data_IF_643540828021
#
_entry.id   IF_643540828021
#
_cell.length_a   1.000
_cell.length_b   1.000
_cell.length_c   1.000
_cell.angle_alpha   90.00
_cell.angle_beta   90.00
_cell.angle_gamma   90.00
#
_symmetry.space_group_name_H-M   'P 1'
#
loop_
_entity.id
_entity.type
_entity.pdbx_description
1 polymer ?
#
# COMPACT_ATOMS: atom_id res chain seq x y z
N UNK A 1 -78.97 -18.52 32.55
CA UNK A 1 -79.06 -17.35 34.13
C UNK A 1 -77.79 -16.33 34.00
N UNK A 2 -78.31 -15.20 33.21
CA UNK A 2 -77.85 -14.06 33.32
C UNK A 2 -76.52 -13.58 33.64
N UNK A 3 -75.85 -13.08 32.36
CA UNK A 3 -74.63 -12.05 32.51
C UNK A 3 -75.01 -10.79 33.74
N UNK A 4 -73.65 -10.12 33.88
CA UNK A 4 -73.85 -8.60 33.69
C UNK A 4 -72.34 -8.88 33.65
N UNK A 5 -71.72 -8.03 32.51
CA UNK A 5 -71.21 -6.44 32.25
C UNK A 5 -70.09 -5.71 32.85
N UNK A 6 -69.31 -5.38 32.71
CA UNK A 6 -68.97 -4.05 32.75
C UNK A 6 -67.81 -3.83 33.24
N UNK A 7 -67.01 -3.34 32.72
CA UNK A 7 -66.03 -1.98 32.74
C UNK A 7 -64.87 -1.85 32.14
N UNK A 8 -64.81 -0.91 31.28
CA UNK A 8 -63.50 -0.77 30.73
C UNK A 8 -62.51 0.20 31.29
N UNK A 9 -61.03 -0.64 31.61
CA UNK A 9 -60.17 -0.14 31.84
C UNK A 9 -59.91 0.93 31.31
N UNK A 10 -59.38 1.97 31.17
CA UNK A 10 -58.70 2.82 30.16
C UNK A 10 -57.56 2.15 30.61
N UNK A 11 -56.35 1.81 30.13
CA UNK A 11 -55.52 1.63 29.87
C UNK A 11 -54.66 3.12 29.70
N UNK A 12 -54.08 3.80 30.75
CA UNK A 12 -53.13 5.40 30.41
C UNK A 12 -51.79 5.06 29.54
N UNK A 13 -51.86 5.30 28.25
CA UNK A 13 -50.59 5.20 27.45
C UNK A 13 -49.75 5.56 28.20
N UNK A 14 -48.79 5.07 29.38
CA UNK A 14 -47.68 5.68 29.82
C UNK A 14 -46.97 5.84 28.42
N UNK A 15 -46.66 7.79 28.48
CA UNK A 15 -45.55 7.87 27.19
C UNK A 15 -44.48 7.92 28.15
N UNK A 16 -43.60 6.95 27.77
CA UNK A 16 -42.05 6.73 27.94
C UNK A 16 -41.39 8.06 27.72
N UNK A 17 -40.96 8.63 28.41
CA UNK A 17 -40.04 10.07 27.90
C UNK A 17 -39.08 9.42 27.34
N UNK A 18 -38.92 9.65 25.74
CA UNK A 18 -38.40 9.61 25.37
C UNK A 18 -36.77 10.02 25.66
N UNK A 19 -36.12 9.52 25.88
CA UNK A 19 -34.76 9.85 26.51
C UNK A 19 -33.78 10.47 25.27
N UNK A 20 -34.30 11.33 24.85
CA UNK A 20 -33.72 12.70 23.53
C UNK A 20 -31.80 12.35 24.15
N UNK A 21 -31.62 11.14 23.63
CA UNK A 21 -29.81 10.82 23.48
C UNK A 21 -29.20 12.18 23.00
N UNK A 22 -29.16 13.04 24.10
CA UNK A 22 -28.55 14.49 24.22
C UNK A 22 -27.23 13.96 23.73
N UNK A 23 -27.23 13.96 21.85
CA UNK A 23 -25.24 13.92 21.34
C UNK A 23 -24.67 14.56 21.85
N UNK A 24 -23.41 14.78 22.80
CA UNK A 24 -23.16 15.17 22.86
C UNK A 24 -22.78 16.47 21.96
N UNK A 25 -23.30 17.51 21.86
CA UNK A 25 -22.96 18.70 21.05
C UNK A 25 -21.42 19.29 21.41
N UNK A 26 -20.36 19.02 20.95
CA UNK A 26 -19.11 19.08 21.05
C UNK A 26 -19.07 20.67 20.95
N UNK A 27 -18.48 21.09 22.23
CA UNK A 27 -18.31 22.10 22.90
C UNK A 27 -17.46 22.86 22.04
N UNK A 28 -17.77 24.26 21.97
CA UNK A 28 -16.85 25.63 21.22
C UNK A 28 -15.14 25.60 21.04
N UNK A 29 -15.02 24.94 22.10
CA UNK A 29 -13.87 24.61 22.74
C UNK A 29 -13.28 23.27 21.75
N UNK A 30 -13.95 22.41 21.99
CA UNK A 30 -13.36 21.15 21.56
C UNK A 30 -13.40 21.48 19.60
N UNK A 31 -14.61 21.98 18.89
CA UNK A 31 -14.27 22.42 17.85
C UNK A 31 -12.58 23.42 17.32
N UNK A 32 -12.79 24.32 18.47
CA UNK A 32 -11.74 24.94 17.84
C UNK A 32 -10.12 24.31 18.27
N UNK A 33 -10.29 23.66 18.57
CA UNK A 33 -9.08 22.17 19.09
C UNK A 33 -9.06 21.16 17.98
N UNK A 34 -10.25 20.96 17.45
CA UNK A 34 -10.13 20.21 16.06
C UNK A 34 -10.14 20.90 14.94
N UNK A 35 -10.16 22.43 14.85
CA UNK A 35 -9.87 23.25 13.79
C UNK A 35 -8.43 23.45 13.27
N UNK A 36 -7.95 23.82 14.96
CA UNK A 36 -5.91 23.96 15.12
C UNK A 36 -5.29 22.54 14.67
N UNK A 37 -5.96 21.55 14.71
CA UNK A 37 -5.75 20.07 14.42
C UNK A 37 -5.71 20.02 12.70
N UNK A 38 -6.95 19.86 12.20
CA UNK A 38 -6.92 19.46 10.82
C UNK A 38 -6.09 21.05 9.83
N UNK A 39 -6.03 22.10 10.51
CA UNK A 39 -5.20 23.57 9.99
C UNK A 39 -3.46 22.38 9.88
N UNK A 40 -3.08 21.78 10.94
CA UNK A 40 -1.90 21.53 11.10
C UNK A 40 -1.99 20.05 9.97
N UNK A 41 -2.74 19.66 10.11
CA UNK A 41 -2.55 18.13 8.94
C UNK A 41 -2.81 18.91 7.65
N UNK A 42 -3.30 19.82 7.10
CA UNK A 42 -3.09 20.63 5.99
C UNK A 42 -1.78 20.98 5.60
N UNK A 43 -1.36 22.07 6.46
CA UNK A 43 0.04 22.17 6.32
C UNK A 43 1.25 21.53 5.76
N UNK A 44 0.72 19.76 6.68
CA UNK A 44 1.96 18.43 6.53
C UNK A 44 1.75 18.06 5.88
N UNK A 45 0.76 17.97 5.08
CA UNK A 45 0.27 17.67 3.97
C UNK A 45 0.73 18.21 2.62
N UNK A 46 0.61 19.20 2.98
CA UNK A 46 0.99 20.57 1.72
C UNK A 46 2.64 20.15 1.61
N UNK A 47 3.24 20.01 2.74
CA UNK A 47 4.56 19.69 2.88
C UNK A 47 5.05 18.88 2.13
N UNK A 48 4.77 17.42 2.54
CA UNK A 48 5.20 16.56 2.37
C UNK A 48 4.69 15.98 1.03
N UNK A 49 3.49 16.93 0.37
CA UNK A 49 3.32 16.69 -1.38
C UNK A 49 4.90 17.39 -1.86
N UNK A 50 5.27 18.54 -1.94
CA UNK A 50 6.50 19.25 -2.24
C UNK A 50 7.51 18.66 -2.18
N UNK A 51 7.82 17.70 -0.87
CA UNK A 51 8.90 16.70 -0.66
C UNK A 51 8.88 15.28 -1.71
N UNK A 52 7.48 14.73 -1.82
CA UNK A 52 7.47 13.75 -2.66
C UNK A 52 7.65 14.43 -3.96
N UNK A 53 6.93 15.53 -4.78
CA UNK A 53 7.66 16.17 -5.59
C UNK A 53 8.99 16.06 -6.30
N UNK A 54 9.28 16.44 -5.45
CA UNK A 54 11.09 16.44 -5.11
C UNK A 54 11.82 15.55 -5.56
N UNK A 55 11.39 14.42 -4.88
CA UNK A 55 11.86 13.14 -5.18
C UNK A 55 11.68 11.91 -6.05
N UNK A 56 10.18 12.33 -6.52
CA UNK A 56 9.58 12.18 -7.95
C UNK A 56 10.68 12.23 -9.27
N UNK A 57 10.85 13.77 -8.86
CA UNK A 57 11.40 14.61 -10.40
C UNK A 57 12.71 13.48 -10.40
N UNK A 58 13.66 13.27 -9.09
CA UNK A 58 15.05 12.86 -9.05
C UNK A 58 14.46 11.23 -9.47
N UNK A 59 13.83 10.76 -8.92
CA UNK A 59 13.59 9.42 -9.33
C UNK A 59 13.16 8.95 -10.55
N UNK A 60 12.14 9.15 -11.58
CA UNK A 60 11.85 9.62 -12.80
C UNK A 60 13.11 9.65 -13.61
N UNK A 61 13.77 10.72 -13.24
CA UNK A 61 15.33 11.00 -14.40
C UNK A 61 15.94 9.70 -14.31
N UNK A 62 16.17 8.77 -12.95
CA UNK A 62 17.23 7.69 -12.59
C UNK A 62 16.26 6.66 -13.47
N UNK A 63 15.50 6.70 -13.28
CA UNK A 63 14.39 5.54 -13.72
C UNK A 63 14.70 5.26 -15.26
N UNK A 64 14.89 6.37 -16.02
CA UNK A 64 15.06 6.20 -17.78
C UNK A 64 16.25 5.33 -17.88
N UNK A 65 17.55 5.56 -17.20
CA UNK A 65 18.37 4.98 -17.46
C UNK A 65 18.54 3.16 -16.78
N UNK A 66 17.61 3.16 -15.52
CA UNK A 66 17.77 2.15 -15.13
C UNK A 66 16.39 0.84 -16.00
N UNK A 67 15.95 1.56 -16.71
CA UNK A 67 15.16 0.70 -17.58
C UNK A 67 15.62 -0.25 -19.15
N UNK A 68 16.49 0.71 -19.83
CA UNK A 68 17.81 -0.47 -20.22
C UNK A 68 18.08 -1.61 -19.81
N UNK A 69 18.98 -1.16 -18.69
CA UNK A 69 19.70 -2.23 -17.88
C UNK A 69 18.09 -3.57 -17.59
N UNK A 70 16.79 -2.99 -17.15
CA UNK A 70 16.12 -3.69 -16.89
C UNK A 70 15.52 -4.84 -18.20
N UNK A 71 15.22 -4.44 -19.38
CA UNK A 71 14.88 -4.99 -20.22
C UNK A 71 15.99 -5.59 -21.15
N UNK A 72 17.51 -5.51 -21.00
CA UNK A 72 18.49 -6.09 -21.06
C UNK A 72 18.49 -7.04 -20.53
N UNK A 73 18.68 -7.19 -19.14
CA UNK A 73 18.46 -8.34 -18.21
C UNK A 73 17.22 -9.70 -18.90
N UNK A 74 16.00 -9.13 -19.32
CA UNK A 74 15.04 -10.13 -19.38
C UNK A 74 14.95 -10.51 -20.90
N UNK A 75 15.67 -9.72 -21.61
CA UNK A 75 15.74 -10.14 -23.26
C UNK A 75 16.62 -11.40 -23.48
N UNK A 76 17.44 -12.57 -22.46
CA UNK A 76 17.43 -13.22 -22.89
C UNK A 76 16.71 -14.63 -23.06
N UNK A 77 15.79 -14.50 -21.60
CA UNK A 77 14.62 -14.79 -21.37
C UNK A 77 13.56 -15.06 -22.87
N UNK A 78 13.22 -13.74 -22.96
CA UNK A 78 12.37 -13.46 -24.57
C UNK A 78 12.85 -14.45 -25.49
N UNK A 79 14.37 -14.08 -25.76
CA UNK A 79 14.67 -14.79 -26.86
C UNK A 79 15.29 -15.88 -27.34
N UNK A 80 15.14 -16.66 -25.91
CA UNK A 80 15.46 -18.23 -25.44
C UNK A 80 14.38 -18.95 -25.48
N UNK A 81 12.98 -18.20 -25.09
CA UNK A 81 11.40 -18.61 -25.19
C UNK A 81 11.85 -19.96 -24.11
N UNK A 82 11.95 -19.72 -23.53
CA UNK A 82 12.54 -20.43 -22.26
C UNK A 82 10.82 -20.63 -21.47
N UNK A 83 11.35 -21.88 -21.44
CA UNK A 83 9.48 -22.70 -20.68
C UNK A 83 10.29 -23.32 -19.54
N UNK A 84 8.93 -23.53 -18.59
CA UNK A 84 9.60 -24.25 -16.96
C UNK A 84 8.67 -25.88 -17.87
N UNK A 85 9.59 -26.87 -17.38
CA UNK A 85 8.65 -28.18 -17.50
C UNK A 85 7.53 -28.16 -16.06
N UNK A 86 6.97 -28.84 -16.55
CA UNK A 86 5.51 -28.89 -15.89
C UNK A 86 5.66 -29.76 -14.74
N UNK A 87 6.26 -30.46 -14.74
CA UNK A 87 7.58 -31.15 -13.16
C UNK A 87 7.82 -30.14 -12.16
N UNK A 88 7.92 -29.33 -12.61
CA UNK A 88 9.05 -27.93 -11.42
C UNK A 88 7.93 -27.54 -10.29
N UNK A 89 8.39 -27.94 -9.59
CA UNK A 89 7.06 -27.41 -8.21
C UNK A 89 7.70 -26.03 -7.08
N UNK A 90 8.88 -26.08 -7.40
CA UNK A 90 9.46 -25.02 -6.54
C UNK A 90 8.87 -23.56 -7.45
N UNK A 91 8.16 -22.55 -6.54
CA UNK A 91 7.92 -21.66 -7.09
C UNK A 91 8.58 -20.16 -6.04
N UNK A 92 9.16 -19.23 -6.63
CA UNK A 92 9.81 -18.43 -5.75
C UNK A 92 8.69 -16.62 -5.92
N UNK A 93 8.59 -16.05 -5.02
CA UNK A 93 7.51 -14.79 -5.35
C UNK A 93 8.26 -13.78 -4.86
N UNK A 94 8.95 -12.76 -5.22
CA UNK A 94 9.67 -11.45 -5.18
C UNK A 94 8.67 -10.27 -4.88
N UNK A 95 8.07 -9.90 -4.04
CA UNK A 95 8.08 -8.80 -3.48
C UNK A 95 8.25 -7.12 -3.45
N UNK A 96 7.84 -6.71 -4.25
CA UNK A 96 9.14 -4.88 -4.32
C UNK A 96 8.30 -4.22 -3.73
N UNK A 97 8.28 -3.79 -2.65
CA UNK A 97 7.45 -2.88 -2.07
C UNK A 97 8.05 -2.05 -1.03
N UNK A 98 8.55 -0.98 -0.01
CA UNK A 98 9.24 -0.28 0.66
C UNK A 98 8.57 -0.25 2.10
N UNK A 99 9.35 0.10 3.31
CA UNK A 99 8.93 0.92 4.70
C UNK A 99 8.29 2.16 4.86
N UNK A 100 8.14 2.76 3.57
CA UNK A 100 7.56 4.15 4.00
C UNK A 100 5.62 4.14 3.57
N UNK A 101 5.05 4.02 4.85
CA UNK A 101 3.41 4.61 4.25
C UNK A 101 3.19 5.96 3.51
N UNK A 102 1.84 6.28 3.56
CA UNK A 102 1.18 7.52 2.92
C UNK A 102 1.68 7.66 1.40
N UNK A 103 1.18 6.24 0.53
CA UNK A 103 1.23 6.19 -0.47
C UNK A 103 0.49 5.85 -1.37
N UNK A 104 -1.07 5.66 -0.53
CA UNK A 104 -2.17 5.22 -1.01
C UNK A 104 -1.86 3.76 -1.06
N UNK A 105 -2.95 3.46 -2.17
CA UNK A 105 -2.93 2.17 -2.20
C UNK A 105 -1.60 1.11 -2.97
N UNK A 106 -0.27 1.83 -3.14
CA UNK A 106 0.54 1.32 -3.90
C UNK A 106 1.14 -0.44 -3.13
N UNK A 107 1.10 -0.74 -1.85
CA UNK A 107 1.77 -1.47 -1.25
C UNK A 107 0.96 -2.75 -1.49
N UNK A 108 -0.65 -2.16 -1.05
CA UNK A 108 -1.24 -3.14 -1.23
C UNK A 108 -1.83 -3.70 -2.24
N UNK A 109 -1.50 -2.76 -3.26
CA UNK A 109 -1.99 -3.92 -5.06
C UNK A 109 -0.77 -4.74 -4.73
N UNK A 110 0.36 -4.42 -4.97
CA UNK A 110 1.65 -5.79 -4.60
C UNK A 110 0.96 -7.12 -3.86
N UNK A 111 0.62 -6.84 -2.52
CA UNK A 111 0.12 -7.60 -1.51
C UNK A 111 -1.14 -8.35 -2.16
N UNK A 112 -2.29 -7.85 -2.72
CA UNK A 112 -3.08 -8.08 -3.57
C UNK A 112 -2.93 -9.31 -4.61
N UNK A 113 -1.98 -8.45 -5.62
CA UNK A 113 -1.24 -9.74 -6.29
C UNK A 113 -0.70 -10.94 -6.03
N UNK A 114 0.18 -10.45 -4.97
CA UNK A 114 0.67 -11.58 -4.42
C UNK A 114 0.28 -13.01 -3.80
N UNK A 115 -1.18 -12.63 -2.97
CA UNK A 115 -2.13 -13.52 -2.49
C UNK A 115 -2.61 -14.02 -3.73
N UNK A 116 -2.78 -13.18 -5.12
CA UNK A 116 -3.57 -14.18 -6.00
C UNK A 116 -2.94 -15.14 -6.57
N UNK A 117 -1.57 -14.49 -6.96
CA UNK A 117 -0.84 -16.03 -6.90
C UNK A 117 -0.35 -16.74 -6.23
N UNK A 118 -0.15 -16.60 -5.27
CA UNK A 118 0.02 -17.46 -3.95
C UNK A 118 -0.62 -18.83 -4.37
N UNK A 119 -2.46 -18.08 -4.34
CA UNK A 119 -3.33 -19.15 -4.54
C UNK A 119 -3.83 -19.66 -5.51
N UNK A 120 -2.88 -19.39 -6.68
CA UNK A 120 -2.90 -19.90 -8.22
C UNK A 120 -2.29 -21.14 -8.19
N UNK A 121 -0.94 -20.69 -8.00
CA UNK A 121 -0.09 -21.21 -7.58
C UNK A 121 -0.19 -22.89 -6.62
N UNK A 122 -0.63 -22.59 -5.30
CA UNK A 122 -0.92 -23.66 -4.74
C UNK A 122 -1.91 -24.36 -5.05
N UNK A 123 -3.03 -23.70 -5.71
CA UNK A 123 -4.14 -24.63 -6.37
C UNK A 123 -3.89 -25.80 -7.27
N UNK A 124 -2.62 -25.29 -8.46
CA UNK A 124 -1.50 -26.03 -8.83
C UNK A 124 -0.62 -26.90 -8.79
N UNK A 125 -0.90 -27.28 -7.41
CA UNK A 125 0.05 -27.81 -6.55
C UNK A 125 1.77 -27.68 -6.31
N UNK A 126 2.00 -26.37 -6.35
CA UNK A 126 3.77 -25.92 -7.10
C UNK A 126 3.54 -25.50 -4.90
N UNK A 127 4.74 -25.53 -4.48
CA UNK A 127 5.23 -24.90 -3.21
C UNK A 127 5.46 -23.19 -4.04
N UNK A 128 4.76 -22.52 -2.89
CA UNK A 128 5.59 -20.86 -3.16
C UNK A 128 6.35 -20.24 -1.66
N UNK A 129 7.19 -19.77 -2.29
CA UNK A 129 8.29 -19.25 -0.83
C UNK A 129 7.82 -17.48 -1.65
N UNK A 130 7.79 -16.52 -0.67
CA UNK A 130 7.96 -15.52 -0.71
C UNK A 130 8.95 -14.84 0.14
N UNK A 131 9.76 -13.98 -0.80
CA UNK A 131 10.73 -13.06 -0.83
C UNK A 131 9.88 -11.37 -0.69
N UNK A 132 10.03 -10.91 0.55
CA UNK A 132 9.65 -9.77 1.12
C UNK A 132 10.56 -8.33 1.00
N UNK A 133 10.00 -7.77 -0.31
CA UNK A 133 10.92 -5.99 -0.06
C UNK A 133 10.56 -4.97 0.81
N UNK A 134 10.61 -4.77 1.21
CA UNK A 134 10.22 -3.76 2.21
C UNK A 134 9.03 -4.57 3.44
N UNK A 135 9.35 -3.82 5.09
CA UNK A 135 8.53 -3.93 6.07
C UNK A 135 6.93 -3.78 5.75
N UNK A 136 6.90 -2.74 4.84
CA UNK A 136 4.94 -2.63 4.29
C UNK A 136 4.61 -4.27 4.17
N UNK A 137 5.34 -4.54 3.12
CA UNK A 137 4.37 -5.92 2.69
C UNK A 137 4.61 -6.96 3.52
N UNK A 138 5.17 -7.04 4.45
CA UNK A 138 5.76 -7.89 5.44
C UNK A 138 4.65 -7.95 6.35
N UNK A 139 4.45 -6.98 7.12
CA UNK A 139 3.03 -6.16 7.89
C UNK A 139 1.74 -6.68 7.27
N UNK A 140 1.33 -6.67 6.15
CA UNK A 140 0.74 -7.19 4.76
C UNK A 140 0.08 -8.32 5.12
N UNK A 141 1.24 -9.26 4.55
CA UNK A 141 1.33 -10.65 4.64
C UNK A 141 1.36 -10.99 5.75
N UNK A 142 2.13 -10.62 6.69
CA UNK A 142 2.47 -11.84 7.82
C UNK A 142 1.44 -12.85 8.63
N UNK A 143 0.41 -11.82 8.62
CA UNK A 143 -0.66 -12.72 9.28
C UNK A 143 -1.79 -13.86 8.42
N UNK A 144 -1.44 -13.79 7.54
CA UNK A 144 -1.96 -14.94 6.52
C UNK A 144 -1.07 -16.20 5.81
N UNK A 145 0.09 -15.10 5.78
CA UNK A 145 1.35 -16.14 5.46
C UNK A 145 2.55 -16.24 5.40
N UNK A 146 2.53 -15.99 6.53
CA UNK A 146 4.02 -15.93 7.88
C UNK A 146 4.71 -17.23 7.31
N UNK A 147 4.72 -18.39 7.03
CA UNK A 147 4.61 -19.68 6.83
C UNK A 147 5.65 -20.05 5.57
N UNK A 148 5.44 -18.92 4.25
CA UNK A 148 5.97 -19.19 2.98
C UNK A 148 7.01 -17.93 3.26
N UNK A 149 7.04 -17.19 3.91
CA UNK A 149 8.25 -16.08 4.01
C UNK A 149 9.41 -16.72 3.87
N UNK A 150 10.30 -16.75 2.93
CA UNK A 150 11.82 -17.00 2.84
C UNK A 150 12.29 -15.94 3.59
N UNK A 151 12.83 -14.75 2.97
CA UNK A 151 13.53 -13.72 3.58
C UNK A 151 12.51 -12.55 3.26
N UNK A 152 12.63 -11.66 3.95
CA UNK A 152 12.15 -10.02 4.31
C UNK A 152 13.83 -8.95 4.39
N UNK A 153 13.46 -8.48 3.55
CA UNK A 153 14.17 -7.16 3.52
C UNK A 153 13.91 -5.76 3.87
N UNK A 154 14.49 -5.08 4.95
CA UNK A 154 14.35 -4.04 5.45
C UNK A 154 15.33 -2.80 5.35
N UNK A 155 14.61 -1.91 5.58
CA UNK A 155 15.45 -0.24 5.19
C UNK A 155 15.24 -0.14 3.71
N UNK A 156 14.11 -0.69 3.22
CA UNK A 156 13.64 -0.20 1.49
C UNK A 156 12.72 1.42 1.52
N UNK A 157 13.18 2.14 0.77
CA UNK A 157 12.97 3.29 0.21
C UNK A 157 12.72 4.43 1.31
N UNK A 158 14.16 4.48 2.37
CA UNK A 158 14.36 5.40 3.26
C UNK A 158 15.29 6.45 1.84
N UNK A 159 16.00 5.47 1.20
CA UNK A 159 17.32 6.46 0.24
C UNK A 159 17.22 6.17 -1.02
N UNK A 160 17.25 6.48 -2.16
CA UNK A 160 17.01 6.08 -3.46
C UNK A 160 17.27 4.76 -3.57
N UNK A 161 17.28 3.74 -4.49
CA UNK A 161 17.99 2.44 -4.28
C UNK A 161 19.11 2.91 -4.94
N UNK A 162 20.51 2.23 -5.25
CA UNK A 162 21.42 1.98 -5.76
C UNK A 162 21.23 0.58 -5.97
N UNK A 163 22.45 0.16 -7.13
CA UNK A 163 22.92 -1.22 -7.71
C UNK A 163 23.54 -1.91 -6.34
N UNK A 164 24.04 -1.52 -5.61
CA UNK A 164 24.59 -2.03 -4.29
C UNK A 164 23.54 -2.56 -3.55
N UNK A 165 22.28 -1.82 -3.47
CA UNK A 165 21.23 -2.17 -2.21
C UNK A 165 20.01 -3.12 -3.85
N UNK A 166 20.44 -3.65 -4.41
CA UNK A 166 20.27 -4.91 -5.40
C UNK A 166 20.62 -5.63 -5.36
N UNK A 167 22.01 -5.81 -5.25
CA UNK A 167 23.28 -7.07 -5.12
C UNK A 167 23.19 -7.27 -4.27
N UNK A 168 22.95 -6.99 -2.78
CA UNK A 168 22.85 -7.60 -1.58
C UNK A 168 21.58 -8.31 -1.63
N UNK A 169 20.54 -8.27 -2.29
CA UNK A 169 19.02 -8.72 -2.03
C UNK A 169 19.34 -9.99 -2.78
N UNK A 170 20.05 -9.66 -4.12
CA UNK A 170 20.67 -10.81 -5.25
C UNK A 170 21.26 -12.00 -4.01
N UNK A 171 22.39 -11.38 -3.45
CA UNK A 171 23.17 -12.40 -2.56
C UNK A 171 22.40 -13.05 -1.69
N UNK A 172 21.72 -12.15 -1.04
CA UNK A 172 21.39 -13.13 0.26
C UNK A 172 20.04 -13.78 -0.33
N UNK A 173 19.57 -13.87 -1.65
CA UNK A 173 18.42 -14.59 -1.59
C UNK A 173 19.12 -16.28 -2.40
N UNK A 174 20.63 -15.46 -2.83
CA UNK A 174 21.12 -16.62 -3.98
C UNK A 174 21.83 -18.02 -2.54
N UNK A 175 21.87 -16.91 -1.68
CA UNK A 175 22.71 -17.46 -0.29
C UNK A 175 21.63 -18.10 0.82
N UNK A 176 20.14 -17.83 0.12
CA UNK A 176 19.57 -18.54 1.14
C UNK A 176 19.05 -19.94 1.52
N UNK A 177 19.70 -20.96 0.61
CA UNK A 177 19.73 -22.34 0.05
C UNK A 177 18.80 -22.51 -0.37
N UNK A 178 17.87 -21.89 -0.87
CA UNK A 178 16.27 -22.27 -1.24
C UNK A 178 16.68 -22.29 -2.92
N UNK A 179 16.58 -23.64 -3.25
CA UNK A 179 16.37 -23.40 -4.85
C UNK A 179 15.12 -23.62 -5.46
N UNK A 180 14.87 -22.68 -6.25
CA UNK A 180 13.50 -22.56 -6.87
C UNK A 180 14.09 -22.89 -8.32
N UNK A 181 13.09 -23.08 -8.98
CA UNK A 181 12.91 -23.66 -10.43
C UNK A 181 12.45 -22.36 -11.49
N UNK A 182 11.70 -21.96 -10.84
CA UNK A 182 10.94 -20.72 -11.47
C UNK A 182 10.39 -19.38 -10.34
N UNK A 183 10.35 -18.63 -10.84
CA UNK A 183 10.14 -17.26 -9.68
C UNK A 183 9.41 -15.87 -10.37
N UNK A 184 8.98 -14.93 -9.74
CA UNK A 184 8.45 -13.98 -10.45
C UNK A 184 8.66 -12.82 -9.28
N UNK A 185 9.26 -11.80 -10.29
CA UNK A 185 9.45 -10.62 -9.56
C UNK A 185 7.68 -9.44 -9.51
N UNK A 186 7.49 -9.54 -8.67
CA UNK A 186 6.24 -8.42 -8.82
C UNK A 186 6.25 -7.15 -7.89
N UNK A 187 6.27 -5.76 -8.88
CA UNK A 187 6.37 -4.35 -8.56
C UNK A 187 5.36 -3.91 -9.10
N UNK A 188 5.35 -2.63 -8.76
CA UNK A 188 4.64 -1.36 -9.32
C UNK A 188 5.28 -0.42 -10.15
N UNK A 189 5.16 -0.87 -11.82
CA UNK A 189 5.64 -0.57 -12.70
C UNK A 189 5.28 1.05 -13.30
N UNK A 190 5.64 2.15 -13.28
CA UNK A 190 5.48 3.69 -13.20
C UNK A 190 5.14 4.00 -14.66
N UNK A 191 3.44 4.33 -14.66
CA UNK A 191 2.99 4.72 -16.20
C UNK A 191 2.98 6.11 -16.51
N UNK A 192 2.46 6.86 -15.33
CA UNK A 192 2.50 8.40 -15.62
C UNK A 192 2.13 8.87 -14.20
N UNK A 193 2.23 10.43 -13.84
CA UNK A 193 2.17 10.90 -12.20
C UNK A 193 0.70 10.26 -11.71
N UNK A 194 -0.31 9.92 -12.51
CA UNK A 194 -1.28 9.17 -11.69
C UNK A 194 -1.57 8.17 -11.87
N UNK A 195 -0.92 7.20 -12.67
CA UNK A 195 -1.07 5.61 -12.71
C UNK A 195 0.11 4.68 -12.43
N UNK A 196 0.02 3.81 -11.76
CA UNK A 196 0.77 3.09 -11.41
C UNK A 196 0.25 1.92 -12.39
N UNK A 197 0.71 0.29 -12.27
CA UNK A 197 0.84 -0.89 -12.94
C UNK A 197 1.21 -1.98 -12.30
N UNK A 198 0.81 -2.55 -11.71
CA UNK A 198 1.22 -4.20 -10.89
C UNK A 198 1.52 -4.73 -11.78
N UNK A 199 2.63 -5.42 -12.12
CA UNK A 199 3.65 -5.94 -13.22
C UNK A 199 4.34 -7.39 -12.55
N UNK A 200 3.72 -8.20 -13.42
CA UNK A 200 4.70 -9.34 -12.61
C UNK A 200 6.29 -9.68 -13.62
N UNK A 201 7.25 -9.93 -13.61
CA UNK A 201 8.25 -10.36 -14.37
C UNK A 201 8.74 -11.81 -14.06
N UNK A 202 9.30 -12.81 -14.92
CA UNK A 202 9.68 -14.01 -14.47
C UNK A 202 11.24 -14.29 -14.24
N UNK A 203 11.72 -14.92 -13.55
CA UNK A 203 13.00 -15.42 -13.21
C UNK A 203 13.20 -16.42 -13.07
N UNK A 204 14.23 -17.36 -13.74
CA UNK A 204 14.02 -18.92 -13.64
C UNK A 204 15.88 -18.97 -13.18
N UNK A 205 15.49 -20.05 -12.62
CA UNK A 205 17.08 -20.57 -11.74
C UNK A 205 18.02 -20.91 -12.86
N UNK A 206 19.42 -21.40 -12.82
CA UNK A 206 20.33 -21.78 -13.19
C UNK A 206 19.76 -22.84 -14.26
N UNK A 207 19.72 -24.03 -13.15
CA UNK A 207 19.10 -25.41 -13.78
C UNK A 207 18.04 -25.15 -14.52
N UNK A 208 17.19 -24.31 -15.08
CA UNK A 208 16.24 -24.05 -16.13
C UNK A 208 16.36 -23.30 -17.32
N UNK A 209 17.52 -22.55 -16.73
CA UNK A 209 17.78 -21.68 -17.96
C UNK A 209 18.73 -22.79 -18.60
N UNK A 210 20.11 -23.72 -17.81
CA UNK A 210 20.98 -24.58 -18.69
C UNK A 210 20.12 -25.80 -19.47
N UNK A 211 18.69 -26.03 -19.21
CA UNK A 211 18.10 -26.87 -19.51
C UNK A 211 17.07 -26.82 -20.74
N UNK A 212 17.05 -25.13 -21.14
CA UNK A 212 16.56 -24.66 -22.50
C UNK A 212 17.28 -24.85 -23.90
N UNK A 213 15.98 -25.72 -24.12
CA UNK A 213 16.35 -26.21 -25.57
C UNK A 213 17.54 -24.98 -26.71
N UNK A 214 16.78 -23.90 -26.70
CA UNK A 214 17.42 -23.00 -27.20
C UNK A 214 18.92 -22.53 -26.68
N UNK A 215 19.61 -22.98 -25.57
CA UNK A 215 20.57 -22.44 -25.04
C UNK A 215 21.51 -23.43 -25.61
N UNK A 216 21.52 -24.41 -26.69
CA UNK A 216 22.24 -25.28 -27.55
C UNK A 216 22.69 -24.46 -28.75
N UNK A 217 22.33 -23.57 -28.91
CA UNK A 217 22.41 -22.63 -30.07
C UNK A 217 23.50 -21.47 -29.34
N UNK A 218 23.68 -21.56 -28.14
CA UNK A 218 25.01 -21.02 -27.73
C UNK A 218 26.42 -21.61 -27.80
N UNK A 219 27.44 -21.38 -28.81
CA UNK A 219 28.59 -22.09 -28.46
C UNK A 219 29.46 -21.61 -27.05
N UNK A 220 30.35 -22.52 -26.52
CA UNK A 220 31.22 -22.28 -25.45
C UNK A 220 30.56 -21.50 -24.59
N UNK A 221 29.39 -21.67 -23.77
CA UNK A 221 28.72 -21.42 -22.51
C UNK A 221 28.89 -22.52 -21.16
N UNK A 222 30.08 -22.07 -20.40
CA UNK A 222 30.70 -22.71 -19.44
C UNK A 222 29.56 -22.57 -18.05
N UNK A 223 29.60 -23.81 -17.52
CA UNK A 223 28.72 -23.83 -16.07
C UNK A 223 28.76 -22.06 -15.17
N UNK A 224 29.94 -21.50 -14.90
CA UNK A 224 30.41 -20.32 -14.54
C UNK A 224 30.08 -19.33 -14.96
N UNK A 225 29.79 -18.96 -16.84
CA UNK A 225 29.71 -18.22 -17.45
C UNK A 225 28.15 -17.63 -17.18
N UNK A 226 27.53 -19.01 -17.00
CA UNK A 226 25.95 -19.23 -16.95
C UNK A 226 25.84 -18.65 -15.24
N UNK A 227 26.15 -18.58 -14.44
CA UNK A 227 26.16 -18.55 -13.34
C UNK A 227 26.72 -17.07 -13.01
N UNK A 228 27.62 -16.27 -13.27
CA UNK A 228 27.90 -14.93 -13.72
C UNK A 228 26.59 -14.33 -13.92
N UNK A 229 26.10 -14.50 -15.27
CA UNK A 229 24.84 -14.06 -15.78
C UNK A 229 23.42 -13.99 -14.91
N UNK A 230 23.59 -15.23 -14.56
CA UNK A 230 22.22 -15.25 -13.49
C UNK A 230 22.07 -14.18 -12.39
N UNK A 231 23.51 -14.57 -11.66
CA UNK A 231 23.95 -13.61 -10.49
C UNK A 231 23.88 -11.98 -10.84
N UNK A 232 24.31 -11.59 -12.35
CA UNK A 232 24.31 -10.48 -12.85
C UNK A 232 22.77 -9.89 -13.11
N UNK A 233 22.07 -10.88 -13.93
CA UNK A 233 20.71 -10.63 -14.38
C UNK A 233 20.01 -10.25 -13.37
N UNK A 234 19.82 -11.23 -12.67
CA UNK A 234 19.54 -11.19 -10.84
C UNK A 234 19.18 -9.61 -10.61
N UNK A 235 20.51 -9.37 -10.09
CA UNK A 235 20.59 -7.99 -9.43
C UNK A 235 20.26 -6.81 -10.45
N UNK A 236 20.47 -7.47 -11.64
CA UNK A 236 20.08 -5.73 -12.83
C UNK A 236 18.37 -6.19 -12.82
N UNK A 237 17.63 -7.09 -12.87
CA UNK A 237 15.77 -6.97 -12.42
C UNK A 237 15.50 -6.61 -11.59
N UNK A 238 15.94 -6.85 -9.95
CA UNK A 238 15.92 -6.36 -8.72
C UNK A 238 15.97 -4.68 -8.86
N UNK A 239 17.11 -4.03 -9.16
CA UNK A 239 17.65 -3.06 -9.39
C UNK A 239 16.87 -2.27 -10.32
N UNK A 240 16.45 -2.86 -11.57
CA UNK A 240 15.32 -2.08 -12.36
C UNK A 240 13.54 -2.12 -11.46
N UNK A 241 13.09 -2.97 -10.73
CA UNK A 241 12.13 -3.35 -10.13
C UNK A 241 11.76 -2.30 -9.15
N UNK A 242 12.95 -2.04 -8.30
CA UNK A 242 13.05 -0.64 -7.39
C UNK A 242 13.16 0.25 -7.66
N UNK A 243 13.97 0.76 -8.75
CA UNK A 243 13.71 2.09 -9.33
C UNK A 243 12.33 2.11 -10.12
N UNK A 244 11.28 1.64 -10.66
CA UNK A 244 9.87 1.55 -10.77
C UNK A 244 9.13 1.27 -9.71
N UNK A 245 9.37 0.80 -8.64
CA UNK A 245 8.82 0.49 -7.47
C UNK A 245 8.61 2.31 -7.02
N UNK A 246 9.84 2.87 -6.89
CA UNK A 246 10.27 4.22 -5.81
C UNK A 246 9.50 5.06 -7.03
N UNK A 247 9.61 5.16 -8.11
CA UNK A 247 9.34 6.11 -8.67
C UNK A 247 7.56 6.15 -8.64
N UNK A 248 6.73 5.04 -8.49
CA UNK A 248 5.77 4.92 -8.43
C UNK A 248 5.18 4.97 -7.17
N UNK A 249 6.02 4.90 -5.95
CA UNK A 249 5.64 5.61 -4.55
C UNK A 249 6.01 6.52 -4.47
N UNK A 250 7.14 7.66 -5.36
CA UNK A 250 6.65 8.93 -5.29
C UNK A 250 5.54 9.71 -5.69
N UNK A 251 5.10 9.16 -6.55
CA UNK A 251 4.21 9.37 -7.66
C UNK A 251 2.96 9.37 -6.58
N UNK A 252 2.82 8.34 -6.21
CA UNK A 252 1.19 8.19 -5.21
C UNK A 252 1.41 8.57 -4.20
N UNK A 253 2.28 8.78 -3.38
CA UNK A 253 2.67 9.85 -1.90
C UNK A 253 2.42 11.09 -2.66
N UNK A 254 2.52 11.97 -3.63
CA UNK A 254 2.37 13.12 -3.90
C UNK A 254 0.91 13.17 -4.24
N UNK A 255 0.26 12.10 -4.90
CA UNK A 255 -1.33 12.44 -5.36
C UNK A 255 -1.84 12.18 -3.88
N UNK A 256 -1.40 11.14 -3.32
CA UNK A 256 -2.30 10.78 -1.96
C UNK A 256 -2.19 12.31 -1.07
N UNK A 257 -1.12 13.05 -0.92
CA UNK A 257 -0.77 14.13 0.19
C UNK A 257 -2.19 15.28 -0.90
N UNK A 258 -1.81 15.41 -1.79
CA UNK A 258 -2.85 16.27 -2.61
C UNK A 258 -4.32 16.60 -2.21
N UNK A 259 -4.70 15.17 -2.35
CA UNK A 259 -5.82 14.58 -1.94
C UNK A 259 -6.21 14.57 -0.32
N UNK A 260 -5.34 14.60 0.45
CA UNK A 260 -5.12 14.64 1.53
C UNK A 260 -5.37 16.26 2.04
N UNK A 261 -4.51 17.09 1.39
CA UNK A 261 -4.60 18.25 1.53
C UNK A 261 -6.25 18.94 0.94
N UNK A 262 -6.68 18.68 0.14
CA UNK A 262 -8.03 19.04 -0.29
C UNK A 262 -9.03 19.01 0.70
N UNK A 263 -9.05 17.20 1.21
CA UNK A 263 -10.14 16.67 2.13
C UNK A 263 -9.81 17.65 3.43
N UNK A 264 -8.72 17.61 4.17
CA UNK A 264 -8.34 18.69 5.38
C UNK A 264 -8.95 20.18 4.82
N UNK A 265 -9.07 20.94 3.43
CA UNK A 265 -9.68 21.97 3.65
C UNK A 265 -11.19 21.98 3.76
N UNK A 266 -11.59 21.00 2.85
CA UNK A 266 -13.22 20.87 2.99
C UNK A 266 -13.37 20.52 3.91
N UNK A 267 -12.85 20.00 5.19
CA UNK A 267 -13.20 19.62 6.63
C UNK A 267 -13.07 20.97 7.12
N UNK A 268 -12.02 21.78 7.11
CA UNK A 268 -11.84 22.87 7.93
C UNK A 268 -12.79 23.89 7.44
N UNK A 269 -13.53 24.04 6.26
CA UNK A 269 -14.86 25.10 6.22
C UNK A 269 -16.17 24.23 6.56
N UNK A 270 -16.20 23.16 6.57
CA UNK A 270 -17.28 22.57 7.64
C UNK A 270 -17.51 22.38 8.76
N UNK A 271 -16.33 22.61 9.39
CA UNK A 271 -15.60 22.61 10.96
C UNK A 271 -16.02 24.37 10.95
N UNK A 272 -15.71 25.03 10.41
CA UNK A 272 -16.01 26.75 10.46
C UNK A 272 -17.66 26.98 10.27
N UNK A 273 -18.55 26.32 9.22
CA UNK A 273 -19.76 26.43 9.65
C UNK A 273 -20.15 25.69 10.73
N UNK A 274 -19.82 24.69 11.12
CA UNK A 274 -20.50 24.49 12.72
C UNK A 274 -19.51 25.07 14.06
N UNK A 275 -19.00 25.44 13.68
CA UNK A 275 -18.35 26.29 14.72
C UNK A 275 -19.33 27.92 15.23
N UNK A 276 -19.69 28.16 13.63
CA UNK A 276 -20.21 29.33 13.57
C UNK A 276 -21.94 29.12 14.65
N UNK A 277 -22.41 28.46 14.04
CA UNK A 277 -23.63 27.88 14.25
C UNK A 277 -23.66 27.91 15.19
N UNK A 278 -23.03 26.95 16.09
CA UNK A 278 -22.76 26.60 17.48
C UNK A 278 -22.75 27.79 18.17
N UNK A 279 -21.80 28.78 17.65
CA UNK A 279 -21.62 29.74 19.00
C UNK A 279 -22.86 30.91 18.93
N UNK A 280 -23.14 31.04 17.24
CA UNK A 280 -24.74 31.83 17.36
C UNK A 280 -25.82 31.01 18.78
N UNK A 281 -25.59 29.92 18.20
CA UNK A 281 -26.83 28.65 19.37
C UNK A 281 -26.59 29.23 20.68
N UNK A 282 -25.23 29.04 21.34
CA UNK A 282 -24.97 29.54 22.87
C UNK A 282 -24.88 31.07 22.97
N UNK A 283 -24.82 31.86 22.03
CA UNK A 283 -24.96 33.11 22.60
C UNK A 283 -26.34 33.44 22.85
N UNK A 284 -27.43 32.51 21.93
CA UNK A 284 -28.82 32.97 21.97
C UNK A 284 -29.65 32.35 23.03
N UNK A 285 -28.77 31.05 23.55
CA UNK A 285 -29.08 30.77 24.99
C UNK A 285 -28.93 31.14 26.36
N UNK A 286 -27.46 31.67 26.43
CA UNK A 286 -27.31 33.17 27.34
C UNK A 286 -28.05 34.44 26.95
N UNK A 287 -28.23 35.09 26.17
CA UNK A 287 -29.30 35.66 26.12
C UNK A 287 -30.81 35.48 26.87
N UNK A 288 -31.14 34.52 26.37
CA UNK A 288 -32.53 34.21 26.85
C UNK A 288 -32.45 33.78 28.31
N UNK A 289 -31.18 33.15 28.63
CA UNK A 289 -31.01 32.64 30.31
C UNK A 289 -31.11 34.21 31.35
N UNK A 290 -30.26 34.98 30.60
CA UNK A 290 -30.29 36.48 31.03
C UNK A 290 -31.52 37.47 30.99
N UNK A 291 -32.16 37.11 30.06
CA UNK A 291 -33.70 37.11 30.14
C UNK A 291 -34.61 36.92 30.98
N UNK A 292 -34.70 35.36 31.04
CA UNK A 292 -35.78 34.89 31.51
C UNK A 292 -35.25 35.30 33.24
N UNK A 293 -33.92 35.09 33.86
CA UNK A 293 -33.07 35.92 35.19
C UNK A 293 -33.42 37.25 35.31
N UNK A 294 -34.02 38.12 34.36
CA UNK A 294 -34.68 39.39 34.70
C UNK A 294 -35.96 39.55 34.99
N UNK A 295 -36.87 38.69 33.88
CA UNK A 295 -37.95 38.62 34.29
C UNK A 295 -38.82 37.50 35.38
N UNK A 296 -37.48 36.80 36.10
CA UNK A 296 -38.21 36.21 37.31
C UNK A 296 -37.47 37.11 38.40
N UNK A 297 -37.08 38.43 38.55
CA UNK A 297 -36.74 39.25 39.68
C UNK A 297 -37.63 40.36 39.95
N UNK A 298 -38.73 40.33 38.26
CA UNK A 298 -39.90 41.44 38.40
C UNK A 298 -41.05 40.90 39.13
#
# INVERSE_FOLDING_TARGET
>A
MYSPAGLAGLSAWAVQPQWIQVRNMATLKDITRRLKSIKNIQKITKSMKMVAAAKYARAERELKPARVYGIGSLALYEKADIKVPEDKKKHLLIGVSSDRGLCGAIHSSIAKHLKSEVANLTAAGKEVKIVGVGDKLRSILHRTHSNQFLVTFKEVGRRPPTFGDASVIALELLNSGYEFDEGSIIFNRFRSVISYKTEEKPIFSLGTIASAESMSIYDDIDADVLQNYQEYSLANIIYYSLKESTTSEQSARMTAMDNASKNASEMIDKLTLTFNRTRQAVITKELIEIISGAAALD
#
